data_IF_971301176900
#
_entry.id   IF_971301176900
#
_cell.length_a   1.000
_cell.length_b   1.000
_cell.length_c   1.000
_cell.angle_alpha   90.00
_cell.angle_beta   90.00
_cell.angle_gamma   90.00
#
_symmetry.space_group_name_H-M   'P 1'
#
loop_
_entity.id
_entity.type
_entity.pdbx_description
1 polymer ?
#
# COMPACT_ATOMS: atom_id res chain seq x y z
N UNK A 1 4.80 18.63 0.77
CA UNK A 1 3.49 18.90 1.91
C UNK A 1 2.74 20.47 1.25
N UNK A 2 1.65 20.55 1.46
CA UNK A 2 1.26 22.18 1.05
C UNK A 2 1.62 22.47 2.42
N UNK A 3 1.23 23.56 2.43
CA UNK A 3 1.50 24.74 3.24
C UNK A 3 -0.49 25.01 3.95
N UNK A 4 -0.50 25.00 5.29
CA UNK A 4 -1.41 25.81 5.89
C UNK A 4 -2.17 26.61 5.41
N UNK A 5 -3.39 26.57 6.09
CA UNK A 5 -4.13 28.06 5.67
C UNK A 5 -3.80 29.53 6.07
N UNK A 6 -2.97 29.77 6.97
CA UNK A 6 -2.31 30.87 7.70
C UNK A 6 -0.61 30.51 7.69
N UNK A 7 -0.11 30.38 6.47
CA UNK A 7 1.73 29.85 6.43
C UNK A 7 1.79 29.21 7.32
N UNK A 8 1.09 28.06 8.64
CA UNK A 8 1.68 27.67 9.17
C UNK A 8 1.86 25.95 8.69
N UNK A 9 3.10 25.56 9.55
CA UNK A 9 3.06 24.02 9.22
C UNK A 9 1.57 23.34 9.08
N UNK A 10 1.11 22.63 8.08
CA UNK A 10 0.01 21.81 8.02
C UNK A 10 0.31 20.85 8.61
N UNK A 11 -1.06 20.45 9.40
CA UNK A 11 -1.39 19.17 10.36
C UNK A 11 -1.03 18.31 10.14
N UNK A 12 -0.42 17.54 8.63
CA UNK A 12 0.43 16.27 8.65
C UNK A 12 1.83 16.46 9.05
N UNK A 13 2.53 17.43 8.98
CA UNK A 13 3.51 18.15 9.22
C UNK A 13 3.70 17.98 10.68
N UNK A 14 3.36 18.69 11.33
CA UNK A 14 3.19 19.06 13.01
C UNK A 14 2.96 17.40 13.36
N UNK A 15 2.12 16.75 12.88
CA UNK A 15 1.91 15.25 13.58
C UNK A 15 3.26 14.28 13.33
N UNK A 16 3.75 14.35 12.15
CA UNK A 16 5.46 14.33 12.02
C UNK A 16 6.15 14.82 12.95
N UNK A 17 6.09 15.56 13.10
CA UNK A 17 7.09 16.40 14.41
C UNK A 17 7.05 15.96 15.94
N UNK A 18 5.48 15.34 15.96
CA UNK A 18 5.46 14.74 17.61
C UNK A 18 4.78 13.26 17.66
N UNK A 19 5.10 12.87 16.41
CA UNK A 19 4.97 10.70 16.28
C UNK A 19 6.06 10.29 15.54
N UNK A 20 6.36 8.92 16.07
CA UNK A 20 7.10 8.36 15.42
C UNK A 20 6.26 7.50 14.60
N UNK A 21 7.37 6.54 13.75
CA UNK A 21 6.91 5.44 13.01
C UNK A 21 5.75 5.77 11.74
N UNK A 22 4.77 4.75 11.27
CA UNK A 22 3.69 4.94 9.97
C UNK A 22 3.24 5.48 10.67
N UNK A 23 3.44 7.05 10.65
CA UNK A 23 1.94 7.87 11.20
C UNK A 23 0.82 8.04 10.13
N UNK A 24 0.62 7.48 9.26
CA UNK A 24 -0.40 7.32 8.28
C UNK A 24 -0.48 5.75 7.48
N UNK A 25 -0.78 4.98 8.40
CA UNK A 25 -0.94 3.40 7.86
C UNK A 25 -1.92 2.94 7.29
N UNK A 26 -3.35 3.33 7.49
CA UNK A 26 -4.79 3.07 7.19
C UNK A 26 -4.76 2.76 5.46
N UNK A 27 -4.05 3.15 4.61
CA UNK A 27 -4.52 3.37 3.52
C UNK A 27 -4.12 2.16 2.91
N UNK A 28 -2.88 1.60 3.41
CA UNK A 28 -1.87 0.73 3.16
C UNK A 28 -2.16 -0.89 3.87
N UNK A 29 -2.77 -0.69 5.20
CA UNK A 29 -3.16 -1.74 6.07
C UNK A 29 -4.76 -2.11 5.99
N UNK A 30 -5.29 -1.14 6.12
CA UNK A 30 -6.64 -1.89 5.70
C UNK A 30 -6.98 -2.55 5.07
N UNK A 31 -6.57 -2.09 3.42
CA UNK A 31 -6.70 -3.40 2.48
C UNK A 31 -6.26 -5.09 3.06
N UNK A 32 -5.51 -4.49 3.38
CA UNK A 32 -4.35 -5.73 3.75
C UNK A 32 -4.88 -6.57 4.76
N UNK A 33 -5.29 -5.99 5.81
CA UNK A 33 -6.02 -6.30 7.06
C UNK A 33 -7.37 -6.92 6.35
N UNK A 34 -7.76 -6.59 5.40
CA UNK A 34 -9.24 -7.19 4.60
C UNK A 34 -8.69 -8.64 3.94
N UNK A 35 -7.65 -8.53 3.01
CA UNK A 35 -7.12 -9.59 1.98
C UNK A 35 -6.87 -10.91 3.30
N UNK A 36 -6.15 -10.14 4.25
CA UNK A 36 -5.95 -11.60 5.49
C UNK A 36 -6.68 -12.23 5.65
N UNK A 37 -7.68 -11.36 6.38
CA UNK A 37 -8.80 -11.61 7.43
C UNK A 37 -8.19 -11.51 8.63
N UNK A 38 -7.77 -10.16 9.24
CA UNK A 38 -6.97 -9.53 10.63
C UNK A 38 -8.74 -9.47 11.08
N UNK A 39 -8.80 -10.01 12.53
CA UNK A 39 -10.10 -9.73 13.25
C UNK A 39 -11.07 -10.70 12.66
N UNK A 40 -10.81 -11.98 11.55
CA UNK A 40 -11.66 -12.55 10.49
C UNK A 40 -11.30 -14.23 11.22
N UNK A 41 -10.72 -14.60 11.86
CA UNK A 41 -10.00 -15.76 11.80
C UNK A 41 -8.11 -15.37 11.60
N UNK A 42 -7.74 -14.66 11.82
CA UNK A 42 -6.42 -14.23 12.21
C UNK A 42 -6.06 -12.43 13.14
N UNK A 43 -5.33 -12.33 13.37
CA UNK A 43 -5.08 -11.43 14.34
C UNK A 43 -3.32 -11.05 14.36
N UNK A 44 -2.99 -9.87 14.16
CA UNK A 44 -1.70 -9.58 14.44
C UNK A 44 -0.81 -9.51 15.98
N UNK A 45 0.22 -9.96 15.76
CA UNK A 45 0.47 -10.72 17.08
C UNK A 45 1.99 -10.29 17.53
N UNK A 46 2.91 -10.12 16.84
CA UNK A 46 4.14 -9.00 17.06
C UNK A 46 4.37 -7.86 15.98
N UNK A 47 4.73 -6.86 16.14
CA UNK A 47 5.08 -5.92 15.12
C UNK A 47 7.09 -5.49 15.80
N UNK A 48 7.42 -5.09 14.80
CA UNK A 48 8.72 -4.11 14.43
C UNK A 48 8.75 -3.14 13.61
N UNK A 49 9.12 -2.23 14.42
CA UNK A 49 9.25 -1.07 13.31
C UNK A 49 10.45 -0.22 13.28
N UNK A 50 11.21 -0.17 12.30
CA UNK A 50 12.68 0.42 11.98
C UNK A 50 12.57 2.10 11.33
N UNK A 51 13.05 3.02 11.91
CA UNK A 51 12.99 4.51 10.97
C UNK A 51 14.71 5.02 11.02
N UNK A 52 14.42 5.57 10.13
CA UNK A 52 15.73 6.45 9.53
C UNK A 52 15.77 7.79 10.75
N UNK A 53 17.04 8.87 10.53
CA UNK A 53 17.14 10.22 11.12
C UNK A 53 15.66 10.73 10.23
N UNK A 54 15.28 11.25 10.98
CA UNK A 54 15.00 12.41 9.85
C UNK A 54 16.08 13.79 9.62
N UNK A 55 16.16 13.83 8.69
CA UNK A 55 16.75 14.93 7.75
C UNK A 55 16.36 15.64 7.09
N UNK A 56 15.41 15.06 6.28
CA UNK A 56 14.48 16.22 5.23
C UNK A 56 13.30 16.69 5.74
N UNK A 57 12.83 15.85 7.25
CA UNK A 57 11.61 16.47 7.88
C UNK A 57 12.67 17.84 8.74
N UNK A 58 13.44 17.94 9.39
CA UNK A 58 13.66 19.22 10.03
C UNK A 58 13.94 19.99 8.97
N UNK A 59 14.78 19.89 7.73
CA UNK A 59 15.34 20.99 6.52
C UNK A 59 13.79 21.48 6.15
N UNK A 60 12.92 20.74 6.14
CA UNK A 60 11.57 21.18 5.89
C UNK A 60 10.79 22.56 6.63
N UNK A 61 10.64 21.96 7.93
CA UNK A 61 10.36 22.88 8.95
C UNK A 61 11.32 24.24 9.07
N UNK A 62 12.61 23.96 9.37
CA UNK A 62 13.67 25.27 8.88
C UNK A 62 13.14 25.96 7.92
N UNK A 63 12.93 25.25 6.88
CA UNK A 63 12.98 26.08 5.52
C UNK A 63 11.21 27.16 5.58
N UNK A 64 10.47 26.35 5.84
CA UNK A 64 8.84 27.16 6.45
C UNK A 64 9.12 28.13 7.47
N UNK A 65 9.56 27.85 8.50
CA UNK A 65 9.73 28.76 9.61
C UNK A 65 10.65 29.88 9.92
N UNK A 66 11.66 29.40 9.48
CA UNK A 66 13.24 30.11 9.53
C UNK A 66 14.08 29.97 11.16
N UNK A 67 13.39 28.80 11.37
CA UNK A 67 13.94 28.42 12.80
C UNK A 67 14.38 27.07 13.00
N UNK A 68 15.71 26.76 13.69
CA UNK A 68 16.14 25.66 13.41
C UNK A 68 15.20 24.35 14.49
N UNK A 69 14.97 23.20 13.69
CA UNK A 69 13.97 22.56 14.19
C UNK A 69 14.96 21.75 14.83
N UNK A 70 15.13 21.08 16.21
CA UNK A 70 15.60 20.55 16.75
C UNK A 70 14.83 18.92 17.42
N UNK A 71 13.74 19.08 17.52
CA UNK A 71 12.76 18.37 17.83
C UNK A 71 12.22 17.86 16.55
N UNK A 72 12.02 16.99 15.84
CA UNK A 72 11.56 16.21 14.83
C UNK A 72 11.70 14.33 14.86
N UNK A 73 10.55 14.02 15.47
CA UNK A 73 10.40 12.62 15.57
C UNK A 73 10.27 11.59 14.93
N UNK A 74 9.44 11.93 13.68
CA UNK A 74 9.24 11.05 12.41
C UNK A 74 10.68 10.58 12.16
N UNK A 75 11.62 9.54 11.82
CA UNK A 75 12.32 9.44 10.43
C UNK A 75 11.37 9.84 9.13
N UNK A 76 12.69 10.16 8.10
CA UNK A 76 12.09 10.33 7.05
C UNK A 76 11.79 9.21 5.88
N UNK A 77 12.06 7.89 6.56
CA UNK A 77 11.42 6.74 6.45
C UNK A 77 10.88 5.72 7.12
N UNK A 78 10.03 4.75 7.06
CA UNK A 78 9.62 3.82 8.22
C UNK A 78 9.78 2.83 7.90
N UNK A 79 10.18 1.03 7.95
CA UNK A 79 9.43 0.23 7.46
C UNK A 79 8.91 -0.59 9.20
N UNK A 80 7.69 -1.29 8.95
CA UNK A 80 7.13 -2.00 10.10
C UNK A 80 6.68 -3.39 9.10
N UNK A 81 7.31 -4.30 10.39
CA UNK A 81 7.26 -5.31 9.90
C UNK A 81 6.08 -5.85 10.84
N UNK A 82 4.77 -7.02 10.55
CA UNK A 82 3.92 -7.17 11.64
C UNK A 82 3.89 -9.06 10.97
N UNK A 83 4.07 -9.59 12.11
CA UNK A 83 3.65 -11.12 12.08
C UNK A 83 2.31 -11.44 12.78
N UNK A 84 1.21 -12.06 12.01
CA UNK A 84 -0.07 -12.73 12.56
C UNK A 84 0.60 -14.10 12.95
N UNK A 85 -0.92 -14.47 14.25
CA UNK A 85 -0.99 -15.44 14.77
C UNK A 85 -1.20 -17.11 13.74
N UNK A 86 -1.30 -16.57 12.33
CA UNK A 86 -1.52 -17.66 11.26
C UNK A 86 -0.15 -17.63 10.94
N UNK A 87 1.10 -16.85 11.57
CA UNK A 87 2.15 -16.90 10.43
C UNK A 87 2.33 -16.25 9.56
N UNK A 88 1.17 -15.05 9.17
CA UNK A 88 1.94 -14.43 8.04
C UNK A 88 2.45 -13.29 8.32
N UNK A 89 3.17 -12.32 7.45
CA UNK A 89 3.56 -11.26 7.58
C UNK A 89 3.31 -10.21 6.65
N UNK A 90 3.10 -9.14 7.28
CA UNK A 90 3.06 -8.00 6.90
C UNK A 90 3.86 -6.71 6.41
N UNK A 91 4.41 -6.38 5.51
CA UNK A 91 5.20 -5.63 5.68
C UNK A 91 4.93 -4.07 5.22
N UNK A 92 4.41 -2.62 6.27
CA UNK A 92 4.49 -1.55 5.78
C UNK A 92 5.83 -0.71 5.44
N UNK A 93 5.73 0.13 4.44
CA UNK A 93 6.59 1.01 3.89
C UNK A 93 5.78 2.52 4.00
N UNK A 94 6.57 3.43 5.13
CA UNK A 94 5.76 5.27 5.18
C UNK A 94 7.06 5.89 4.77
N UNK A 95 7.03 6.32 3.94
CA UNK A 95 7.90 7.53 3.37
C UNK A 95 7.80 8.92 2.48
N UNK A 96 6.96 10.02 3.01
CA UNK A 96 6.75 11.05 2.55
C UNK A 96 7.70 12.74 2.49
N UNK A 97 9.08 11.92 2.97
CA UNK A 97 9.91 13.11 3.20
C UNK A 97 10.87 12.82 2.37
N UNK A 98 11.33 11.92 1.66
CA UNK A 98 12.19 11.75 0.72
C UNK A 98 12.03 12.28 -0.63
N UNK A 99 12.50 12.46 -1.36
CA UNK A 99 12.29 12.98 -3.22
C UNK A 99 12.37 11.30 -4.02
N UNK A 100 11.22 11.41 -4.25
CA UNK A 100 11.05 9.33 -4.88
C UNK A 100 9.54 9.81 -6.04
N UNK A 101 9.18 9.31 -6.62
CA UNK A 101 8.43 9.14 -7.41
C UNK A 101 7.26 8.70 -6.65
N UNK A 102 5.79 9.07 -6.81
CA UNK A 102 4.72 8.69 -6.10
C UNK A 102 4.59 7.19 -6.39
N UNK A 103 4.41 6.51 -5.23
CA UNK A 103 4.25 5.10 -4.59
C UNK A 103 3.24 4.74 -3.77
N UNK A 104 2.46 3.37 -4.24
CA UNK A 104 1.79 3.13 -2.87
C UNK A 104 1.46 1.87 -3.65
N UNK A 105 2.74 1.27 -3.85
CA UNK A 105 3.44 -0.73 -3.66
C UNK A 105 2.16 -1.19 -2.94
N UNK A 106 1.68 -2.35 -3.44
CA UNK A 106 0.51 -3.14 -2.87
C UNK A 106 0.74 -3.94 -3.22
N UNK A 107 1.27 -5.41 -2.83
CA UNK A 107 1.12 -6.48 -3.29
C UNK A 107 1.03 -7.71 -1.95
N UNK A 108 0.25 -8.60 -2.98
CA UNK A 108 -0.26 -9.78 -1.74
C UNK A 108 1.00 -11.22 -2.40
N UNK A 109 1.32 -12.00 -1.75
CA UNK A 109 2.06 -13.06 -2.04
C UNK A 109 1.49 -14.58 -1.31
N UNK A 110 1.14 -14.90 -1.98
CA UNK A 110 0.50 -16.51 -1.36
C UNK A 110 0.85 -17.59 -2.04
N UNK A 111 0.69 -18.61 -1.06
CA UNK A 111 0.96 -20.34 -2.05
C UNK A 111 0.04 -20.51 -3.26
N UNK A 112 -0.79 -19.85 -3.59
CA UNK A 112 -1.19 -19.85 -4.97
C UNK A 112 -0.89 -18.86 -6.22
N UNK A 113 -0.04 -17.81 -5.69
CA UNK A 113 -0.02 -16.49 -6.88
C UNK A 113 0.31 -15.36 -6.13
N UNK A 114 0.96 -14.50 -7.11
CA UNK A 114 0.75 -12.65 -6.56
C UNK A 114 -0.26 -12.03 -6.71
N UNK A 115 -0.19 -10.98 -6.24
CA UNK A 115 -0.79 -10.18 -7.07
C UNK A 115 -0.58 -8.56 -6.58
N UNK A 116 0.08 -7.88 -7.83
CA UNK A 116 0.44 -6.74 -7.88
C UNK A 116 -0.23 -5.35 -7.64
N UNK A 117 -0.36 -4.57 -7.49
CA UNK A 117 -1.02 -3.12 -7.93
C UNK A 117 -0.32 -2.39 -8.76
N UNK A 118 1.16 -1.96 -7.44
CA UNK A 118 1.40 -0.69 -8.07
C UNK A 118 3.12 -0.83 -8.20
N UNK A 119 4.44 -0.36 -8.56
CA UNK A 119 4.19 0.51 -9.71
C UNK A 119 3.52 0.11 -11.35
N UNK A 120 3.62 -1.84 -11.13
CA UNK A 120 3.10 -2.04 -12.46
C UNK A 120 1.99 -3.22 -12.21
N UNK A 121 1.05 -2.79 -12.69
CA UNK A 121 -0.33 -4.15 -12.28
C UNK A 121 -0.25 -5.67 -12.84
N UNK A 122 -0.03 -6.55 -11.77
CA UNK A 122 0.05 -7.89 -12.67
C UNK A 122 -0.41 -9.06 -11.57
N UNK A 123 -0.75 -10.07 -12.13
CA UNK A 123 -0.99 -10.93 -11.73
C UNK A 123 -0.53 -12.14 -11.61
N UNK A 124 0.18 -13.27 -10.95
CA UNK A 124 1.03 -14.20 -11.39
C UNK A 124 0.17 -15.49 -10.36
N UNK A 125 -0.21 -16.53 -11.07
CA UNK A 125 -0.67 -17.56 -10.66
C UNK A 125 -0.15 -19.03 -10.74
N UNK A 126 -0.02 -19.98 -9.76
CA UNK A 126 0.33 -21.54 -10.16
C UNK A 126 -0.11 -21.89 -11.31
N UNK A 127 0.27 -23.22 -11.43
CA UNK A 127 -0.76 -23.69 -12.71
C UNK A 127 -1.99 -24.42 -12.43
N UNK A 128 -2.55 -25.04 -11.40
CA UNK A 128 -3.50 -24.87 -10.94
C UNK A 128 -4.48 -24.14 -10.98
N UNK A 129 -4.08 -23.10 -10.53
CA UNK A 129 -4.82 -22.37 -10.42
C UNK A 129 -5.33 -21.53 -11.35
N UNK A 130 -4.37 -21.43 -12.43
CA UNK A 130 -4.71 -21.04 -13.99
C UNK A 130 -5.95 -22.07 -14.58
N UNK A 131 -5.40 -23.14 -14.29
CA UNK A 131 -6.55 -24.31 -14.61
C UNK A 131 -8.09 -23.95 -13.98
N UNK A 132 -7.70 -23.75 -12.77
CA UNK A 132 -9.22 -23.68 -12.25
C UNK A 132 -9.66 -22.29 -12.40
N UNK A 133 -8.62 -21.48 -13.23
CA UNK A 133 -9.76 -19.71 -13.35
C UNK A 133 -10.17 -19.83 -15.09
N UNK A 134 -9.97 -21.22 -15.75
CA UNK A 134 -10.24 -21.28 -16.91
C UNK A 134 -9.22 -21.20 -18.14
N UNK A 135 -8.30 -20.31 -17.52
CA UNK A 135 -6.91 -20.11 -18.54
C UNK A 135 -6.33 -21.68 -18.49
N UNK A 136 -5.43 -21.87 -19.91
CA UNK A 136 -4.69 -22.87 -20.62
C UNK A 136 -3.57 -22.86 -19.90
N UNK A 137 -2.95 -23.51 -18.50
CA UNK A 137 -1.20 -23.11 -18.68
C UNK A 137 -0.08 -23.40 -19.32
N UNK A 138 0.63 -22.18 -19.35
CA UNK A 138 1.53 -23.07 -20.49
C UNK A 138 2.50 -23.97 -19.72
N UNK A 139 2.65 -25.07 -20.30
CA UNK A 139 3.44 -26.10 -19.96
C UNK A 139 4.48 -26.06 -19.20
N UNK A 140 5.27 -24.83 -19.72
CA UNK A 140 6.94 -24.68 -19.16
C UNK A 140 6.98 -23.59 -18.00
N UNK A 141 5.53 -22.96 -17.09
CA UNK A 141 5.26 -22.13 -15.96
C UNK A 141 4.89 -23.52 -14.91
N UNK A 142 5.66 -23.97 -14.54
CA UNK A 142 5.42 -24.79 -13.18
C UNK A 142 5.50 -23.41 -11.88
N UNK A 143 6.32 -22.75 -12.15
CA UNK A 143 6.37 -21.42 -11.26
C UNK A 143 5.97 -19.91 -11.80
N UNK A 144 5.04 -19.56 -11.27
CA UNK A 144 4.94 -18.19 -12.27
C UNK A 144 5.92 -16.99 -12.14
N UNK A 145 7.04 -17.50 -12.98
CA UNK A 145 7.85 -16.39 -13.08
C UNK A 145 7.41 -15.05 -13.98
N UNK A 146 6.16 -15.12 -14.46
CA UNK A 146 5.56 -13.83 -15.77
C UNK A 146 4.90 -13.50 -14.65
N UNK A 147 4.05 -12.14 -14.63
CA UNK A 147 3.24 -12.18 -14.95
C UNK A 147 2.25 -12.40 -16.18
N UNK A 148 0.86 -12.75 -15.99
CA UNK A 148 -0.51 -12.83 -16.91
C UNK A 148 0.08 -12.13 -18.20
N UNK A 149 -0.52 -12.72 -19.16
CA UNK A 149 -0.96 -11.80 -20.41
C UNK A 149 -1.84 -10.80 -20.04
N UNK A 150 -2.05 -9.79 -20.98
CA UNK A 150 -2.77 -8.36 -20.18
C UNK A 150 -4.58 -9.30 -20.21
N UNK A 151 -4.43 -9.78 -21.92
CA UNK A 151 -5.80 -10.42 -22.06
C UNK A 151 -6.24 -11.10 -20.81
N UNK A 152 -6.04 -12.02 -20.41
CA UNK A 152 -5.97 -13.08 -19.13
C UNK A 152 -6.05 -12.42 -18.02
N UNK A 153 -5.32 -10.80 -17.36
CA UNK A 153 -5.50 -10.67 -16.12
C UNK A 153 -6.75 -9.72 -16.82
N UNK A 154 -7.26 -9.42 -17.69
CA UNK A 154 -8.54 -8.63 -18.01
C UNK A 154 -9.72 -9.74 -17.51
N UNK A 155 -9.37 -10.96 -17.85
CA UNK A 155 -10.92 -11.65 -17.54
C UNK A 155 -10.24 -12.02 -16.04
N UNK A 156 -9.82 -12.12 -15.28
CA UNK A 156 -9.34 -12.49 -14.10
C UNK A 156 -10.34 -10.97 -13.14
N UNK A 157 -9.65 -10.08 -13.82
CA UNK A 157 -10.49 -8.83 -12.79
C UNK A 157 -11.72 -8.64 -13.20
N UNK A 158 -12.29 -9.10 -14.17
CA UNK A 158 -13.71 -9.21 -14.61
C UNK A 158 -14.19 -10.38 -14.25
N UNK A 159 -13.86 -11.69 -13.94
CA UNK A 159 -14.39 -12.20 -12.84
C UNK A 159 -14.44 -12.23 -11.53
N UNK A 160 -14.02 -11.76 -11.03
CA UNK A 160 -13.60 -11.78 -9.71
C UNK A 160 -13.82 -10.64 -8.84
N UNK A 161 -14.38 -9.27 -9.87
CA UNK A 161 -14.61 -7.72 -9.31
C UNK A 161 -15.26 -7.60 -8.76
N UNK A 162 -15.86 -7.55 -7.49
CA UNK A 162 -16.40 -6.94 -6.30
C UNK A 162 -17.99 -6.50 -7.27
N UNK A 163 -18.92 -6.89 -6.69
CA UNK A 163 -20.48 -6.63 -7.35
C UNK A 163 -20.88 -5.20 -6.92
N UNK A 164 -20.09 -4.57 -6.43
CA UNK A 164 -20.45 -2.93 -6.06
C UNK A 164 -19.98 -2.36 -7.25
N UNK A 165 -18.59 -2.55 -7.44
CA UNK A 165 -17.61 -2.24 -8.63
C UNK A 165 -18.35 -2.26 -10.51
N UNK A 166 -19.45 -3.61 -10.27
CA UNK A 166 -19.44 -4.07 -11.77
C UNK A 166 -20.79 -3.09 -11.47
N UNK A 167 -21.53 -2.59 -10.51
CA UNK A 167 -22.92 -1.73 -10.51
C UNK A 167 -22.54 -0.69 -10.31
N UNK A 168 -21.80 0.20 -9.95
CA UNK A 168 -21.26 1.18 -9.29
C UNK A 168 -20.25 1.79 -10.27
N UNK A 169 -19.15 1.68 -10.63
CA UNK A 169 -17.73 1.75 -11.06
C UNK A 169 -17.90 2.73 -12.21
N UNK A 170 -18.60 2.72 -13.32
CA UNK A 170 -18.51 3.73 -14.47
C UNK A 170 -19.40 5.46 -13.51
N UNK A 171 -20.22 5.06 -13.00
CA UNK A 171 -21.08 5.83 -12.02
C UNK A 171 -19.96 6.68 -10.97
N UNK A 172 -19.21 5.83 -10.06
CA UNK A 172 -18.36 6.02 -9.08
C UNK A 172 -17.56 7.52 -10.31
N UNK A 173 -16.80 6.96 -11.25
CA UNK A 173 -15.93 7.41 -12.31
C UNK A 173 -16.40 9.13 -12.60
N UNK A 174 -17.08 9.35 -12.46
CA UNK A 174 -18.17 10.36 -13.69
C UNK A 174 -18.56 11.42 -12.66
N UNK A 175 -18.52 11.07 -11.08
CA UNK A 175 -18.31 12.23 -10.03
C UNK A 175 -17.21 12.70 -9.66
N UNK A 176 -15.80 12.42 -10.30
CA UNK A 176 -14.90 12.85 -9.92
C UNK A 176 -14.34 12.22 -8.45
N UNK A 177 -13.34 12.76 -8.12
CA UNK A 177 -13.01 12.74 -6.91
C UNK A 177 -11.73 11.87 -6.94
N UNK A 178 -10.98 10.66 -5.99
CA UNK A 178 -10.06 9.93 -5.94
C UNK A 178 -10.79 8.23 -6.47
N UNK A 179 -11.32 8.47 -7.58
CA UNK A 179 -11.90 7.56 -7.93
C UNK A 179 -13.10 7.02 -7.86
N UNK A 180 -13.95 8.34 -7.12
CA UNK A 180 -15.57 7.75 -6.33
C UNK A 180 -15.16 7.36 -4.93
N UNK A 181 -14.20 7.39 -3.83
CA UNK A 181 -13.97 7.15 -2.95
C UNK A 181 -14.47 7.71 -1.71
N UNK A 182 -14.61 9.25 -2.28
CA UNK A 182 -15.31 10.28 -1.64
C UNK A 182 -17.07 10.36 -1.51
#
# INVERSE_FOLDING_TARGET
WKKGKDDKLGWRLEYNMKHRGDVYATHGLGPVAQALNIHRGDRMKTLIAMDTKSVIGKDLVEKRTGETCNDFRNGDHTTTLIRTENGKVIEIQHNVMTPQPYNRLYQLTGTKGLANKYPVEGYALDSNQMSASGMKPKVDNLTSHNFLPENEMKTLVEKYQHPILKKYGEMAKEVGGHGGMD
#
